data_IF_302892258456
#
_entry.id   IF_302892258456
#
_cell.length_a   1.000
_cell.length_b   1.000
_cell.length_c   1.000
_cell.angle_alpha   90.00
_cell.angle_beta   90.00
_cell.angle_gamma   90.00
#
_symmetry.space_group_name_H-M   'P 1'
#
loop_
_entity.id
_entity.type
_entity.pdbx_description
1 polymer ?
#
# COMPACT_ATOMS: atom_id res chain seq x y z
N UNK A 1 19.24 -3.80 10.59
CA UNK A 1 17.91 -3.08 10.23
C UNK A 1 17.19 -4.04 10.13
N UNK A 2 16.44 -4.29 10.90
CA UNK A 2 14.72 -4.65 11.01
C UNK A 2 14.06 -4.36 10.37
N UNK A 3 13.10 -5.15 9.34
CA UNK A 3 12.20 -5.03 8.20
C UNK A 3 11.06 -5.71 8.33
N UNK A 4 9.87 -5.37 8.59
CA UNK A 4 8.77 -6.28 8.63
C UNK A 4 7.90 -5.88 7.72
N UNK A 5 6.76 -6.68 7.30
CA UNK A 5 5.89 -6.23 6.51
C UNK A 5 4.67 -6.35 7.26
N UNK A 6 3.56 -5.55 7.48
CA UNK A 6 2.34 -5.70 7.83
C UNK A 6 1.18 -5.68 6.82
N UNK A 7 0.33 -6.46 6.82
CA UNK A 7 -0.73 -6.60 5.78
C UNK A 7 -1.42 -6.20 6.63
N UNK A 8 -2.52 -5.12 6.25
CA UNK A 8 -3.94 -4.95 7.20
C UNK A 8 -5.17 -5.41 6.28
N UNK A 9 -5.88 -6.11 7.11
CA UNK A 9 -7.08 -6.56 6.53
C UNK A 9 -8.19 -6.45 7.13
N UNK A 10 -8.99 -6.03 6.20
CA UNK A 10 -10.50 -5.67 7.27
C UNK A 10 -11.69 -6.54 5.91
N UNK A 11 -12.74 -6.74 6.31
CA UNK A 11 -13.89 -7.83 5.65
C UNK A 11 -14.70 -6.49 5.26
N UNK A 12 -14.85 -5.58 6.05
CA UNK A 12 -15.46 -4.33 5.61
C UNK A 12 -15.34 -3.36 4.53
N UNK A 13 -15.87 -3.49 2.91
CA UNK A 13 -15.19 -3.13 2.14
C UNK A 13 -16.67 -2.59 1.48
N UNK A 14 -17.37 -1.38 1.23
CA UNK A 14 -18.24 -0.63 0.61
C UNK A 14 -18.78 -1.22 -0.77
N UNK A 15 -17.58 -1.29 -1.60
CA UNK A 15 -17.56 -2.00 -2.66
C UNK A 15 -17.53 -3.28 -3.29
N UNK A 16 -17.05 -4.17 -2.44
CA UNK A 16 -16.61 -5.93 -2.31
C UNK A 16 -16.59 -6.47 -0.86
N UNK A 17 -17.89 -6.54 -0.47
CA UNK A 17 -17.53 -6.98 1.10
C UNK A 17 -17.22 -8.60 0.87
N UNK A 18 -15.80 -8.78 2.06
CA UNK A 18 -15.73 -10.12 2.25
C UNK A 18 -14.30 -9.98 1.19
N UNK A 19 -14.11 -9.48 0.26
CA UNK A 19 -12.71 -9.69 -0.54
C UNK A 19 -12.07 -10.45 -0.10
N UNK A 20 -11.50 -10.40 1.36
CA UNK A 20 -9.72 -10.95 1.44
C UNK A 20 -10.10 -12.53 1.95
N UNK A 21 -10.78 -12.74 2.12
CA UNK A 21 -11.26 -14.05 2.16
C UNK A 21 -12.01 -14.58 1.23
N UNK A 22 -12.45 -13.91 -0.20
CA UNK A 22 -12.87 -14.76 -1.16
C UNK A 22 -11.88 -15.96 -1.94
N UNK A 23 -11.99 -16.61 -2.32
CA UNK A 23 -10.91 -17.83 -2.96
C UNK A 23 -10.66 -17.40 -4.36
N UNK A 24 -9.24 -17.29 -5.00
CA UNK A 24 -8.63 -17.77 -6.08
C UNK A 24 -8.10 -19.37 -6.35
N UNK A 25 -8.78 -19.51 -6.91
CA UNK A 25 -7.73 -21.45 -7.47
C UNK A 25 -8.08 -22.09 -5.89
N UNK A 26 -9.17 -21.77 -5.06
CA UNK A 26 -9.53 -22.53 -4.03
C UNK A 26 -8.92 -21.84 -2.76
N UNK A 27 -7.64 -20.42 -2.60
CA UNK A 27 -6.98 -19.75 -1.88
C UNK A 27 -7.46 -18.84 -1.58
N UNK A 28 -7.61 -18.68 -0.57
CA UNK A 28 -8.16 -16.99 0.13
C UNK A 28 -7.01 -15.93 -0.25
N UNK A 29 -7.81 -14.50 -0.70
CA UNK A 29 -6.90 -13.50 -1.25
C UNK A 29 -5.95 -13.35 -0.33
N UNK A 30 -6.43 -13.11 0.79
CA UNK A 30 -5.40 -12.88 2.34
C UNK A 30 -4.47 -13.65 2.30
N UNK A 31 -4.38 -14.74 2.33
CA UNK A 31 -2.97 -15.86 2.15
C UNK A 31 -2.52 -15.97 1.14
N UNK A 32 -3.30 -15.66 -0.06
CA UNK A 32 -1.69 -15.68 -1.60
C UNK A 32 -1.04 -14.26 -1.02
N UNK A 33 -1.49 -13.19 -0.50
CA UNK A 33 -0.92 -11.53 -0.40
C UNK A 33 -0.02 -12.08 1.01
N UNK A 34 -0.20 -12.73 1.75
CA UNK A 34 0.79 -13.09 2.70
C UNK A 34 2.17 -14.10 2.53
N UNK A 35 1.56 -14.95 1.82
CA UNK A 35 2.29 -16.40 1.27
C UNK A 35 3.24 -15.66 0.12
N UNK A 36 2.73 -14.24 -0.92
CA UNK A 36 3.63 -13.94 -1.60
C UNK A 36 4.72 -13.30 -0.98
N UNK A 37 4.21 -12.20 -0.21
CA UNK A 37 5.35 -11.40 0.73
C UNK A 37 6.36 -12.61 1.59
N UNK A 38 5.99 -13.65 2.15
CA UNK A 38 6.93 -14.47 2.42
C UNK A 38 7.85 -14.86 1.76
N UNK A 39 7.48 -15.21 0.12
CA UNK A 39 8.23 -15.90 -1.23
C UNK A 39 8.93 -14.64 -1.12
N UNK A 40 9.23 -13.32 -1.03
CA UNK A 40 10.05 -12.44 -1.32
C UNK A 40 11.77 -12.57 -0.64
N UNK A 41 11.24 -13.27 0.53
CA UNK A 41 12.36 -13.40 1.99
C UNK A 41 13.30 -11.95 2.09
N UNK A 42 12.33 -11.03 1.57
CA UNK A 42 13.13 -9.20 2.39
C UNK A 42 12.36 -8.82 4.10
N UNK A 43 11.71 -9.67 4.57
CA UNK A 43 11.30 -9.28 5.46
C UNK A 43 11.49 -10.29 6.60
N UNK A 44 12.14 -9.48 8.15
CA UNK A 44 12.14 -10.49 9.40
C UNK A 44 11.32 -10.92 9.26
N UNK A 45 9.59 -10.35 9.55
CA UNK A 45 8.75 -11.09 10.10
C UNK A 45 7.79 -10.55 8.90
N UNK A 46 6.54 -11.14 8.71
CA UNK A 46 5.40 -10.89 8.35
C UNK A 46 4.51 -10.95 8.85
N UNK A 47 3.52 -9.61 9.10
CA UNK A 47 2.33 -9.90 9.86
C UNK A 47 0.81 -9.73 9.19
N UNK A 48 -0.03 -10.38 9.53
CA UNK A 48 -1.51 -9.98 9.16
C UNK A 48 -2.15 -9.19 10.36
N UNK A 49 -2.41 -7.74 9.70
CA UNK A 49 -2.94 -7.12 10.72
C UNK A 49 -4.59 -7.01 10.73
N UNK A 50 -5.58 -7.42 11.98
CA UNK A 50 -7.26 -7.32 11.35
C UNK A 50 -7.80 -7.39 12.68
N UNK A 51 -8.79 -6.92 12.38
CA UNK A 51 -10.28 -7.08 13.96
C UNK A 51 -11.09 -8.51 13.84
N UNK A 52 -10.82 -8.65 12.69
CA UNK A 52 -11.56 -9.90 11.99
C UNK A 52 -11.06 -11.55 12.49
N UNK A 53 -11.37 -12.15 13.50
CA UNK A 53 -11.09 -13.38 13.92
C UNK A 53 -11.05 -14.66 12.63
N UNK A 54 -11.77 -14.32 11.84
CA UNK A 54 -11.61 -15.21 10.42
C UNK A 54 -10.27 -15.25 9.78
N UNK A 55 -10.19 -14.12 9.44
CA UNK A 55 -9.22 -13.54 9.14
C UNK A 55 -7.49 -14.09 9.44
N UNK A 56 -7.18 -13.83 10.92
CA UNK A 56 -6.62 -14.41 11.77
C UNK A 56 -6.38 -15.51 11.61
N UNK A 57 -7.60 -16.52 11.75
CA UNK A 57 -7.60 -17.70 11.69
C UNK A 57 -6.79 -18.54 10.49
N UNK A 58 -7.25 -18.31 9.20
CA UNK A 58 -6.62 -18.54 8.15
C UNK A 58 -5.19 -18.31 8.50
N UNK A 59 -4.58 -17.60 8.82
CA UNK A 59 -3.16 -16.75 8.65
C UNK A 59 -2.60 -17.89 9.61
N UNK A 60 -3.19 -17.98 10.74
CA UNK A 60 -2.58 -19.17 11.69
C UNK A 60 -2.89 -20.55 11.75
N UNK A 61 -3.72 -20.78 10.56
CA UNK A 61 -4.04 -22.15 10.56
C UNK A 61 -2.66 -22.46 9.41
N UNK A 62 -1.89 -21.36 8.81
CA UNK A 62 -0.73 -21.69 7.84
C UNK A 62 0.64 -21.20 8.62
N UNK A 63 0.54 -21.06 9.96
CA UNK A 63 1.87 -20.68 10.67
C UNK A 63 2.17 -19.77 10.83
N UNK A 64 1.20 -18.50 10.38
CA UNK A 64 1.66 -16.89 10.36
C UNK A 64 1.59 -16.42 11.15
N UNK A 65 2.32 -15.60 11.13
CA UNK A 65 2.37 -14.27 12.62
C UNK A 65 1.05 -12.97 11.98
N UNK A 66 -0.22 -13.18 13.32
CA UNK A 66 -1.02 -12.23 13.33
C UNK A 66 -0.86 -11.04 14.38
N UNK A 67 -1.58 -10.03 14.46
CA UNK A 67 -1.66 -9.03 15.36
C UNK A 67 -3.12 -8.61 15.22
N UNK A 68 -4.39 -9.00 16.48
CA UNK A 68 -5.10 -8.43 16.35
C UNK A 68 -5.41 -6.64 16.82
N UNK A 69 -6.11 -6.35 15.88
CA UNK A 69 -6.31 -5.05 16.20
C UNK A 69 -7.39 -4.86 17.06
N UNK A 70 -7.63 -3.87 18.14
CA UNK A 70 -8.79 -3.43 19.03
C UNK A 70 -9.34 -2.55 18.42
N UNK A 71 -8.82 -1.31 17.55
CA UNK A 71 -9.62 -0.63 17.42
C UNK A 71 -10.14 -0.30 16.28
N UNK A 72 -11.33 0.62 15.70
CA UNK A 72 -11.71 0.43 14.53
C UNK A 72 -10.65 2.02 14.09
N UNK A 73 -10.27 1.39 12.57
CA UNK A 73 -9.73 2.27 11.88
C UNK A 73 -9.92 2.66 10.74
N UNK A 74 -9.81 4.42 10.56
CA UNK A 74 -10.14 4.74 9.45
C UNK A 74 -9.29 4.13 8.10
N UNK A 75 -8.19 3.93 8.15
CA UNK A 75 -7.78 3.17 7.03
C UNK A 75 -6.57 2.28 7.35
N UNK A 76 -5.93 1.81 6.38
CA UNK A 76 -5.12 0.32 6.60
C UNK A 76 -3.99 0.93 6.90
N UNK A 77 -3.14 1.77 6.94
CA UNK A 77 -1.93 2.48 7.45
C UNK A 77 -2.30 3.07 9.01
N UNK A 78 -3.68 3.50 9.23
CA UNK A 78 -3.71 3.97 11.24
C UNK A 78 -3.97 2.31 11.47
N UNK A 79 -4.69 1.05 11.14
CA UNK A 79 -4.51 0.20 11.72
C UNK A 79 -2.89 -0.24 11.32
N UNK A 80 -1.64 -0.46 10.57
CA UNK A 80 -0.86 -1.29 10.85
C UNK A 80 0.13 -0.13 11.82
N UNK A 81 -0.24 1.13 12.31
CA UNK A 81 0.26 1.51 13.21
C UNK A 81 0.00 1.31 14.78
N UNK A 82 -0.99 0.54 14.64
CA UNK A 82 -1.55 0.08 16.18
C UNK A 82 -0.32 -1.16 16.30
N UNK A 83 -0.39 -1.91 15.11
CA UNK A 83 0.55 -3.13 15.89
C UNK A 83 2.15 -2.78 16.02
N UNK A 84 2.25 -1.90 14.91
CA UNK A 84 3.55 -1.22 14.76
C UNK A 84 4.46 -0.42 16.04
N UNK A 85 3.52 -0.48 17.13
CA UNK A 85 3.97 0.30 17.99
C UNK A 85 4.39 -0.81 19.05
N UNK A 86 3.64 -1.92 19.19
CA UNK A 86 3.95 -3.22 19.84
C UNK A 86 5.12 -4.69 19.53
N UNK A 87 5.61 -3.92 17.92
CA UNK A 87 6.63 -5.05 17.23
C UNK A 87 7.74 -4.45 17.08
N UNK A 88 9.07 -4.90 17.66
CA UNK A 88 10.25 -4.18 17.20
C UNK A 88 10.39 -4.32 15.86
N UNK A 89 10.96 -3.15 15.11
CA UNK A 89 11.58 -3.10 14.05
C UNK A 89 12.56 -1.76 13.66
N UNK A 90 13.01 -1.63 12.58
CA UNK A 90 13.76 -0.37 12.29
C UNK A 90 12.62 0.58 11.12
N UNK A 91 11.82 -0.75 9.93
CA UNK A 91 11.04 -0.41 9.06
C UNK A 91 10.08 -1.36 8.83
N UNK A 92 8.91 -0.54 8.20
CA UNK A 92 7.77 -1.80 8.03
C UNK A 92 7.15 -1.09 6.73
N UNK A 93 6.69 -1.91 5.92
CA UNK A 93 6.77 -1.92 4.24
C UNK A 93 4.94 -2.43 5.17
N UNK A 94 4.06 -1.35 4.16
CA UNK A 94 2.97 -1.77 4.34
C UNK A 94 2.19 -2.11 3.24
N UNK A 95 1.87 -3.39 2.72
CA UNK A 95 1.45 -4.21 1.73
C UNK A 95 -0.40 -4.61 1.58
N UNK A 96 -0.74 -3.74 0.89
CA UNK A 96 -2.27 -4.04 0.96
C UNK A 96 -3.11 -5.80 0.75
N UNK A 97 -3.90 -5.75 1.61
CA UNK A 97 -4.30 -7.09 1.79
C UNK A 97 -4.75 -8.06 0.47
N UNK A 98 -5.36 -7.25 -0.74
CA UNK A 98 -5.99 -7.68 -1.86
C UNK A 98 -4.70 -7.60 -2.98
N UNK A 99 -3.18 -7.12 -2.73
CA UNK A 99 -2.57 -7.11 -3.54
C UNK A 99 -1.40 -8.43 -3.56
N UNK A 100 -1.94 -9.81 -3.97
CA UNK A 100 -0.91 -10.96 -3.98
C UNK A 100 -0.16 -11.26 -5.27
N UNK A 101 0.39 -9.88 -6.05
CA UNK A 101 1.33 -10.24 -6.92
C UNK A 101 2.19 -8.90 -6.34
N UNK A 102 3.40 -9.39 -5.48
CA UNK A 102 3.93 -8.26 -4.98
C UNK A 102 5.66 -8.61 -5.64
N UNK A 103 6.01 -7.68 -6.31
CA UNK A 103 7.33 -7.30 -7.31
C UNK A 103 8.33 -7.78 -5.67
N UNK A 104 9.36 -8.08 -5.95
CA UNK A 104 10.14 -8.87 -4.81
C UNK A 104 11.35 -7.50 -5.73
N UNK A 105 11.88 -6.95 -6.69
CA UNK A 105 12.71 -6.29 -7.00
C UNK A 105 12.48 -4.56 -6.40
N UNK A 106 11.16 -4.31 -6.77
CA UNK A 106 10.17 -3.20 -6.00
C UNK A 106 10.19 -2.85 -4.91
N UNK A 107 10.20 -4.02 -3.93
CA UNK A 107 9.78 -3.88 -2.80
C UNK A 107 11.23 -3.67 -2.45
N UNK A 108 12.48 -4.39 -2.94
CA UNK A 108 13.70 -4.50 -2.34
C UNK A 108 14.35 -2.95 -2.49
N UNK A 109 13.76 -2.61 -3.61
CA UNK A 109 14.66 -0.78 -3.78
C UNK A 109 13.62 0.15 -2.49
N UNK A 110 12.52 -0.09 -2.80
CA UNK A 110 11.59 0.40 -1.81
C UNK A 110 12.66 0.57 -0.38
N UNK A 111 13.17 -0.88 -0.08
CA UNK A 111 13.23 -0.77 1.46
C UNK A 111 14.57 -0.11 1.57
N UNK A 112 15.74 -0.35 -0.07
CA UNK A 112 16.81 -0.04 0.27
C UNK A 112 17.20 1.47 -0.08
N UNK A 113 16.10 2.22 -0.27
CA UNK A 113 16.01 3.49 -0.17
C UNK A 113 15.91 4.25 1.57
N UNK A 114 16.22 3.52 2.01
CA UNK A 114 15.69 3.59 3.82
C UNK A 114 17.44 3.51 4.17
N UNK A 115 18.88 3.24 3.24
CA UNK A 115 20.07 3.74 3.58
C UNK A 115 20.09 5.10 3.16
N UNK A 116 19.37 6.15 2.83
CA UNK A 116 18.99 7.79 2.90
C UNK A 116 18.91 7.93 3.69
N UNK A 117 19.56 8.17 5.25
CA UNK A 117 18.82 8.51 6.75
C UNK A 117 18.43 10.00 6.53
N UNK A 118 17.47 10.57 4.77
CA UNK A 118 16.80 11.76 4.92
C UNK A 118 15.55 10.72 5.12
N UNK A 119 15.44 9.83 4.16
CA UNK A 119 14.26 9.02 3.71
C UNK A 119 13.70 8.33 5.56
N UNK A 120 12.60 9.14 5.90
CA UNK A 120 11.42 8.31 6.49
C UNK A 120 10.40 7.68 6.14
N UNK A 121 9.94 8.07 4.88
CA UNK A 121 8.69 7.91 4.51
C UNK A 121 8.84 7.58 2.66
N UNK A 122 8.51 6.04 2.65
CA UNK A 122 8.80 5.92 1.14
C UNK A 122 7.68 5.61 0.21
N UNK A 123 7.21 5.75 -0.75
CA UNK A 123 6.56 4.91 -1.93
C UNK A 123 6.99 4.52 -3.19
N UNK A 124 6.25 3.38 -4.05
CA UNK A 124 6.63 3.10 -5.27
C UNK A 124 5.45 4.44 -6.38
N UNK A 125 6.69 4.49 -7.65
CA UNK A 125 5.62 4.90 -8.81
C UNK A 125 6.44 4.56 -9.98
N UNK A 126 5.43 4.26 -11.05
CA UNK A 126 5.93 3.72 -12.49
C UNK A 126 5.04 4.60 -13.23
N UNK A 127 5.94 4.60 -14.38
CA UNK A 127 5.50 5.10 -16.18
C UNK A 127 4.35 4.72 -16.42
N UNK A 128 2.81 5.27 -16.66
CA UNK A 128 1.84 5.03 -17.99
C UNK A 128 2.45 4.41 -19.00
N UNK A 129 1.70 3.41 -19.67
CA UNK A 129 1.80 2.79 -20.78
C UNK A 129 1.28 3.79 -21.77
N UNK A 130 0.10 4.12 -21.56
CA UNK A 130 -1.15 5.28 -22.39
C UNK A 130 -1.88 6.02 -22.00
N UNK A 131 -2.47 7.01 -22.69
CA UNK A 131 -3.60 7.97 -21.95
C UNK A 131 -4.75 7.52 -21.59
N UNK A 132 -4.96 6.39 -22.12
CA UNK A 132 -6.46 5.57 -21.34
C UNK A 132 -6.15 4.98 -19.96
N UNK A 133 -5.04 4.75 -19.45
CA UNK A 133 -4.41 4.57 -18.20
C UNK A 133 -4.56 6.01 -16.97
N UNK A 134 -3.63 7.39 -18.00
CA UNK A 134 -3.56 8.45 -17.18
C UNK A 134 -5.32 9.14 -17.14
N UNK A 135 -6.26 9.05 -17.93
CA UNK A 135 -7.27 9.30 -17.82
C UNK A 135 -8.66 8.84 -16.52
N UNK A 136 -8.07 7.95 -16.44
CA UNK A 136 -8.92 6.88 -15.51
C UNK A 136 -8.47 6.89 -14.02
N UNK A 137 -9.67 7.49 -12.95
CA UNK A 137 -8.97 7.78 -11.77
C UNK A 137 -9.09 7.01 -10.83
N UNK A 138 -9.04 5.58 -11.52
CA UNK A 138 -8.70 4.69 -10.42
C UNK A 138 -6.95 4.01 -10.40
N UNK A 139 -6.30 4.97 -11.41
CA UNK A 139 -5.00 5.24 -11.55
C UNK A 139 -4.52 6.54 -10.63
N UNK A 140 -4.18 6.39 -9.56
CA UNK A 140 -3.73 7.43 -8.81
C UNK A 140 -1.99 7.96 -10.00
N UNK A 141 -1.97 9.66 -10.22
CA UNK A 141 -1.41 10.24 -10.77
C UNK A 141 -0.05 10.89 -9.29
N UNK A 142 0.89 11.06 -9.61
CA UNK A 142 2.36 11.45 -8.32
C UNK A 142 2.74 12.48 -9.58
N UNK A 143 3.22 13.72 -8.88
CA UNK A 143 3.97 14.72 -9.19
C UNK A 143 5.16 14.63 -8.09
N UNK A 144 6.51 14.66 -8.68
CA UNK A 144 7.58 14.30 -7.80
C UNK A 144 8.63 16.18 -8.18
N UNK A 145 9.57 16.77 -7.23
CA UNK A 145 10.34 17.05 -7.27
C UNK A 145 11.46 16.53 -7.66
N UNK A 146 13.00 17.63 -8.11
CA UNK A 146 13.84 16.83 -8.59
C UNK A 146 14.79 15.88 -7.58
N UNK A 147 14.12 15.81 -6.71
CA UNK A 147 14.60 14.24 -5.75
C UNK A 147 13.61 13.64 -5.69
N UNK A 148 12.99 13.47 -6.42
CA UNK A 148 11.84 12.70 -6.18
C UNK A 148 10.90 12.44 -5.15
N UNK A 149 10.56 13.48 -4.33
CA UNK A 149 9.80 13.96 -3.31
C UNK A 149 8.70 13.81 -3.60
N UNK A 150 7.85 13.26 -3.35
CA UNK A 150 6.54 13.70 -4.04
C UNK A 150 5.70 15.10 -3.26
N UNK A 151 5.03 15.74 -4.45
CA UNK A 151 4.60 16.79 -4.48
C UNK A 151 2.95 17.29 -4.07
N UNK A 152 2.47 16.41 -4.81
CA UNK A 152 0.88 15.92 -4.74
C UNK A 152 0.42 14.78 -5.78
N UNK A 153 -0.60 14.20 -4.98
CA UNK A 153 -1.33 13.36 -6.01
C UNK A 153 -2.53 13.75 -6.32
N UNK A 154 -3.10 13.07 -7.35
CA UNK A 154 -4.09 13.40 -8.10
C UNK A 154 -4.82 12.35 -8.71
N UNK A 155 -6.16 12.12 -8.76
CA UNK A 155 -6.94 11.25 -9.31
C UNK A 155 -7.14 11.65 -10.72
N UNK A 156 -7.04 12.88 -10.80
CA UNK A 156 -7.20 13.65 -12.50
C UNK A 156 -5.80 13.41 -12.81
N UNK A 157 -5.48 13.48 -14.29
CA UNK A 157 -4.35 13.49 -15.13
C UNK A 157 -3.59 15.38 -14.41
N UNK A 158 -2.66 14.59 -13.99
CA UNK A 158 -1.53 15.90 -13.84
C UNK A 158 -0.39 15.55 -13.82
N UNK A 159 0.60 16.33 -15.02
CA UNK A 159 0.60 17.74 -15.05
C UNK A 159 -0.03 18.20 -16.06
N UNK A 160 -1.13 19.41 -16.27
CA UNK A 160 -1.41 19.63 -17.01
C UNK A 160 -1.11 20.43 -17.99
N UNK A 161 -1.78 20.03 -19.62
CA UNK A 161 -1.20 20.40 -20.76
C UNK A 161 -0.12 19.37 -21.34
N UNK A 162 0.71 18.42 -20.66
CA UNK A 162 1.79 17.27 -21.16
C UNK A 162 0.40 16.44 -22.04
N UNK A 163 1.37 16.52 -23.16
CA UNK A 163 0.59 15.33 -24.50
C UNK A 163 1.72 14.00 -23.98
N UNK A 164 2.90 14.25 -23.64
CA UNK A 164 3.75 12.65 -23.40
C UNK A 164 3.71 12.27 -22.88
N UNK A 165 3.36 10.80 -22.59
CA UNK A 165 3.37 9.62 -21.40
C UNK A 165 4.26 9.66 -20.66
N UNK A 166 5.41 9.92 -20.37
CA UNK A 166 6.81 10.26 -20.03
C UNK A 166 6.70 10.83 -18.92
N UNK A 167 5.40 11.89 -19.10
CA UNK A 167 5.50 12.95 -18.22
C UNK A 167 4.98 12.77 -16.82
N UNK A 168 3.90 11.68 -16.83
CA UNK A 168 3.04 11.02 -15.88
C UNK A 168 3.54 10.12 -14.98
N UNK A 169 3.12 10.25 -13.50
CA UNK A 169 4.22 9.06 -13.04
C UNK A 169 2.52 8.51 -12.41
N UNK A 170 2.54 7.24 -12.46
CA UNK A 170 1.50 6.18 -11.53
C UNK A 170 1.97 6.08 -9.99
N UNK A 171 1.87 6.27 -9.31
CA UNK A 171 1.76 6.00 -8.22
C UNK A 171 1.16 4.69 -7.99
N UNK A 172 1.73 3.63 -6.99
CA UNK A 172 1.35 2.70 -6.59
C UNK A 172 1.23 2.41 -4.74
N UNK A 173 0.46 2.23 -4.69
CA UNK A 173 -0.10 2.44 -3.16
C UNK A 173 0.38 1.25 -2.14
N UNK A 174 1.78 1.19 -1.75
CA UNK A 174 2.77 0.68 -1.24
C UNK A 174 3.74 1.70 -0.71
N UNK A 175 3.19 1.60 0.70
CA UNK A 175 4.16 2.64 1.23
C UNK A 175 5.56 1.49 2.58
N UNK A 176 6.61 2.24 2.55
CA UNK A 176 7.53 2.17 3.64
C UNK A 176 7.26 3.73 4.60
N UNK A 177 7.74 2.62 5.54
CA UNK A 177 7.65 4.18 6.76
C UNK A 177 9.24 3.72 8.18
N UNK A 178 9.81 4.77 8.43
CA UNK A 178 10.87 4.10 9.29
C UNK A 178 9.67 3.95 10.69
N UNK A 179 9.73 3.23 11.95
CA UNK A 179 8.85 2.65 12.63
C UNK A 179 8.28 4.63 13.50
N UNK A 180 8.97 5.70 13.69
CA UNK A 180 8.88 6.64 14.43
C UNK A 180 7.99 7.62 13.32
N UNK A 181 8.05 7.61 11.96
CA UNK A 181 7.39 7.99 10.99
C UNK A 181 5.96 7.51 11.20
N UNK A 182 6.10 6.45 10.69
CA UNK A 182 4.29 5.13 10.48
C UNK A 182 3.94 5.93 12.31
N UNK A 183 4.25 6.15 13.03
CA UNK A 183 4.04 6.58 14.97
C UNK A 183 3.41 7.79 14.45
N UNK A 184 4.30 8.15 14.28
CA UNK A 184 3.92 9.97 13.94
C UNK A 184 2.77 10.53 12.77
N UNK A 185 2.42 9.46 11.72
CA UNK A 185 1.56 9.69 11.05
C UNK A 185 0.06 9.11 11.33
N UNK A 186 0.18 8.27 12.31
CA UNK A 186 -1.16 7.83 13.24
C UNK A 186 -1.42 8.82 14.17
N UNK A 187 -0.76 10.15 14.56
CA UNK A 187 -1.29 11.07 14.95
C UNK A 187 -1.91 11.91 14.41
N UNK A 188 -1.13 12.36 13.30
CA UNK A 188 -2.02 13.25 12.59
C UNK A 188 -4.19 13.07 12.28
N UNK A 189 -4.57 14.33 12.08
CA UNK A 189 -5.84 13.89 11.61
C UNK A 189 -5.91 14.26 10.71
N UNK A 190 -6.90 13.20 9.51
CA UNK A 190 -7.04 13.30 8.35
C UNK A 190 -7.65 14.97 7.77
N UNK A 191 -6.72 15.00 6.73
CA UNK A 191 -6.82 16.41 6.15
C UNK A 191 -8.12 16.58 4.92
N UNK A 192 -8.78 17.35 4.63
CA UNK A 192 -9.92 17.80 3.76
C UNK A 192 -9.23 16.82 2.64
N UNK A 193 -7.94 17.45 1.90
CA UNK A 193 -7.70 16.97 0.52
C UNK A 193 -7.46 15.70 0.39
N UNK A 194 -7.22 14.81 1.22
CA UNK A 194 -6.73 13.25 1.77
C UNK A 194 -8.19 13.00 1.65
N UNK A 195 -9.34 13.25 2.27
CA UNK A 195 -10.64 12.99 2.36
C UNK A 195 -11.37 13.12 1.05
N UNK A 196 -11.28 14.17 -0.45
CA UNK A 196 -11.72 14.75 -1.24
C UNK A 196 -11.29 13.07 -2.27
N UNK A 197 -9.58 13.50 -2.08
CA UNK A 197 -9.07 12.65 -3.51
C UNK A 197 -8.96 11.13 -3.11
N UNK A 198 -9.28 10.90 -1.48
CA UNK A 198 -9.38 9.67 -1.03
C UNK A 198 -7.84 8.66 -0.93
N UNK A 199 -6.91 9.38 -0.77
CA UNK A 199 -5.33 9.24 -1.04
C UNK A 199 -4.48 9.73 0.69
N UNK A 200 -4.22 8.71 0.98
CA UNK A 200 -3.49 8.80 2.47
C UNK A 200 -2.13 9.61 2.17
N UNK A 201 -1.81 9.33 1.11
CA UNK A 201 -0.37 10.25 1.32
C UNK A 201 -0.31 11.77 0.88
N UNK A 202 -1.56 11.93 0.77
CA UNK A 202 -1.52 13.82 0.69
C UNK A 202 -1.85 13.72 2.07
N UNK A 203 -2.63 13.53 2.98
CA UNK A 203 -2.10 13.71 4.85
C UNK A 203 -0.65 14.16 4.83
N UNK A 204 0.57 12.85 4.55
CA UNK A 204 1.71 13.69 4.85
C UNK A 204 2.47 14.58 4.48
N UNK A 205 1.84 14.90 3.03
CA UNK A 205 1.96 16.09 2.45
C UNK A 205 1.98 17.31 3.05
N UNK A 206 0.11 17.36 3.10
CA UNK A 206 -0.08 18.16 3.95
C UNK A 206 0.27 18.69 5.02
N UNK A 207 1.17 17.93 5.97
CA UNK A 207 1.55 17.91 7.17
C UNK A 207 3.67 18.32 7.26
N UNK A 208 3.56 18.70 6.21
CA UNK A 208 4.82 18.82 5.43
C UNK A 208 6.02 18.15 6.00
N UNK A 209 5.57 16.69 5.18
CA UNK A 209 6.38 15.25 6.01
C UNK A 209 6.56 15.06 3.59
N UNK A 210 7.90 14.30 4.06
CA UNK A 210 8.27 14.09 2.26
C UNK A 210 8.41 12.30 2.32
N UNK A 211 7.74 12.14 1.37
CA UNK A 211 7.25 10.84 0.76
C UNK A 211 8.64 10.87 0.02
N UNK A 212 9.84 9.96 -0.18
CA UNK A 212 10.46 9.32 -1.31
C UNK A 212 9.56 8.71 -2.17
N UNK A 213 9.41 8.73 -3.58
CA UNK A 213 8.83 7.93 -4.35
C UNK A 213 10.03 7.30 -5.22
N UNK A 214 10.18 5.90 -5.30
CA UNK A 214 11.07 5.03 -5.91
C UNK A 214 10.10 4.39 -7.23
N UNK A 215 11.08 4.83 -8.31
CA UNK A 215 10.45 4.21 -9.71
C UNK A 215 11.09 2.86 -9.93
N UNK A 216 10.16 2.01 -10.52
CA UNK A 216 9.91 0.54 -10.88
C UNK A 216 9.37 0.68 -12.05
N UNK A 217 10.42 -0.19 -12.86
CA UNK A 217 9.73 -0.36 -14.41
C UNK A 217 8.93 -1.81 -14.57
N UNK A 218 8.23 -2.24 -12.89
CA UNK A 218 7.28 -3.27 -13.10
C UNK A 218 5.73 -2.52 -13.36
N UNK A 219 4.98 -2.98 -14.24
CA UNK A 219 3.65 -2.79 -14.70
C UNK A 219 3.50 -3.42 -12.91
N UNK A 220 2.86 -3.06 -11.95
CA UNK A 220 1.82 -3.11 -10.86
C UNK A 220 0.72 -3.85 -11.71
N UNK A 221 0.36 -5.06 -12.05
CA UNK A 221 -0.83 -4.84 -12.38
C UNK A 221 -2.34 -5.12 -11.38
N UNK A 222 -2.42 -3.70 -10.99
CA UNK A 222 -3.99 -3.68 -10.43
C UNK A 222 -4.73 -4.29 -11.54
N UNK A 223 -4.87 -5.30 -12.13
CA UNK A 223 -5.65 -5.90 -12.73
C UNK A 223 -6.95 -6.36 -11.82
N UNK A 224 -7.76 -5.27 -11.94
CA UNK A 224 -8.96 -5.59 -11.28
C UNK A 224 -9.36 -7.39 -11.22
N UNK A 225 -9.37 -8.05 -10.32
CA UNK A 225 -9.94 -8.94 -10.08
C UNK A 225 -11.22 -9.06 -10.18
N UNK A 226 -11.22 -8.36 -11.42
CA UNK A 226 -13.26 -8.80 -12.26
C UNK A 226 -13.22 -10.10 -11.50
N UNK A 227 -13.83 -10.68 -11.04
CA UNK A 227 -14.63 -12.09 -10.90
C UNK A 227 -15.35 -11.62 -11.90
N UNK A 228 -15.82 -12.78 -12.76
CA UNK A 228 -16.78 -12.72 -13.98
C UNK A 228 -17.74 -12.65 -13.10
N UNK A 229 -18.67 -11.09 -12.98
CA UNK A 229 -20.01 -10.91 -12.91
C UNK A 229 -21.02 -11.96 -13.94
N UNK A 230 -21.26 -13.10 -13.23
CA UNK A 230 -22.29 -14.10 -14.02
C UNK A 230 -23.59 -13.15 -14.32
N UNK A 231 -24.02 -12.80 -15.15
CA UNK A 231 -25.20 -11.76 -15.90
C UNK A 231 -26.39 -13.28 -15.06
N UNK A 232 -27.10 -12.72 -13.98
CA UNK A 232 -28.18 -13.69 -13.74
C UNK A 232 -29.21 -12.85 -15.03
N UNK A 233 -29.50 -13.85 -15.62
CA UNK A 233 -31.02 -13.74 -16.73
C UNK A 233 -31.89 -14.10 -15.69
#
# INVERSE_FOLDING_TARGET
MKTIALIPARLESKRFPNKLVKKINGIPIILKTFRAALETKLFDEVYVVSANDEVLRIIKDEGGLTFKSLSDHLSGTDRIAEAAINIEHDIVVNLQGDEPFINKEAISDLINSFNDKDVQIASLMTKFKNFDEITNPNNVKVIVNKHNDAIYFSRLPIPFGSEKIEDFNRHIGVYAFTRNALIDFSKLERSKLEIIESLEGIRIIENSKKIRMISTSFPVSYTHLTLPTKRIV
#
